data_IF_577867561561
#
_entry.id   IF_577867561561
#
_cell.length_a   1.000
_cell.length_b   1.000
_cell.length_c   1.000
_cell.angle_alpha   90.00
_cell.angle_beta   90.00
_cell.angle_gamma   90.00
#
_symmetry.space_group_name_H-M   'P 1'
#
loop_
_entity.id
_entity.type
_entity.pdbx_description
1 polymer ?
#
# COMPACT_ATOMS: atom_id res chain seq x y z
N UNK A 1 -78.54 -16.30 19.25
CA UNK A 1 -79.20 -16.45 20.70
C UNK A 1 -77.41 -17.25 21.35
N UNK A 2 -76.69 -16.31 22.26
CA UNK A 2 -76.08 -17.04 23.36
C UNK A 2 -77.19 -17.30 24.31
N UNK A 3 -76.56 -17.94 25.43
CA UNK A 3 -75.90 -17.60 26.97
C UNK A 3 -74.40 -18.49 27.41
N UNK A 4 -73.29 -17.75 27.40
CA UNK A 4 -73.06 -17.35 28.82
C UNK A 4 -72.52 -18.42 29.70
N UNK A 5 -71.32 -18.06 30.30
CA UNK A 5 -70.87 -19.12 31.63
C UNK A 5 -69.68 -18.95 31.36
N UNK A 6 -68.77 -17.85 32.35
CA UNK A 6 -67.44 -17.22 33.08
C UNK A 6 -67.62 -18.04 34.68
N UNK A 7 -66.68 -18.75 35.28
CA UNK A 7 -66.32 -18.77 36.34
C UNK A 7 -64.88 -19.09 36.67
N UNK A 8 -63.90 -17.78 37.13
CA UNK A 8 -63.19 -17.88 38.29
C UNK A 8 -62.86 -19.05 39.33
N UNK A 9 -61.69 -19.32 39.66
CA UNK A 9 -61.32 -19.11 40.85
C UNK A 9 -60.30 -20.06 41.15
N UNK A 10 -58.44 -19.79 41.39
CA UNK A 10 -57.27 -20.05 41.93
C UNK A 10 -57.67 -20.45 43.84
N UNK A 11 -57.25 -21.66 44.23
CA UNK A 11 -56.15 -21.90 45.17
C UNK A 11 -56.29 -22.58 45.85
N UNK A 12 -55.41 -23.10 46.43
CA UNK A 12 -55.07 -23.87 47.88
C UNK A 12 -54.87 -25.55 47.20
N UNK A 13 -53.71 -26.23 47.58
CA UNK A 13 -52.70 -26.17 48.24
C UNK A 13 -51.63 -27.65 48.59
N UNK A 14 -50.67 -28.09 48.15
CA UNK A 14 -49.88 -29.72 48.71
C UNK A 14 -48.82 -28.75 48.56
N UNK A 15 -47.70 -28.77 49.73
CA UNK A 15 -46.78 -28.79 50.27
C UNK A 15 -46.16 -29.88 50.15
N UNK A 16 -45.27 -30.71 49.25
CA UNK A 16 -44.21 -31.49 50.07
C UNK A 16 -43.08 -32.14 49.24
N UNK A 17 -41.80 -31.15 49.73
CA UNK A 17 -40.43 -31.91 50.28
C UNK A 17 -39.55 -32.39 49.19
N UNK A 18 -38.37 -31.82 48.74
CA UNK A 18 -36.75 -32.33 48.70
C UNK A 18 -37.05 -33.68 47.99
N UNK A 19 -35.64 -32.89 46.73
CA UNK A 19 -34.58 -33.90 46.86
C UNK A 19 -34.21 -33.13 46.03
N UNK A 20 -32.31 -32.64 46.36
CA UNK A 20 -31.34 -32.46 45.48
C UNK A 20 -30.92 -32.77 43.80
N UNK A 21 -30.95 -31.78 43.31
CA UNK A 21 -30.43 -31.56 41.88
C UNK A 21 -28.96 -30.46 42.08
N UNK A 22 -28.12 -31.14 42.49
CA UNK A 22 -26.84 -30.04 42.67
C UNK A 22 -26.27 -29.31 40.77
N UNK A 23 -26.66 -28.85 40.92
CA UNK A 23 -26.48 -27.78 39.56
C UNK A 23 -24.84 -27.49 39.35
N UNK A 24 -24.41 -28.53 38.88
CA UNK A 24 -22.75 -28.76 38.77
C UNK A 24 -22.63 -27.45 37.38
N UNK A 25 -21.70 -26.69 37.98
CA UNK A 25 -21.08 -25.75 36.63
C UNK A 25 -20.55 -26.35 35.40
N UNK A 26 -21.03 -26.73 34.60
CA UNK A 26 -20.51 -27.08 33.41
C UNK A 26 -19.42 -26.27 32.64
N UNK A 27 -18.01 -27.01 32.54
CA UNK A 27 -16.91 -26.18 32.33
C UNK A 27 -17.18 -25.54 31.39
N UNK A 28 -17.11 -24.81 31.00
CA UNK A 28 -16.79 -23.60 29.64
C UNK A 28 -15.19 -24.15 29.24
N UNK A 29 -15.81 -25.64 28.33
CA UNK A 29 -14.34 -26.21 27.12
C UNK A 29 -14.23 -24.99 25.77
N UNK A 30 -13.50 -24.10 25.84
CA UNK A 30 -12.69 -24.41 25.39
C UNK A 30 -13.21 -23.61 23.59
N UNK A 31 -13.60 -22.47 23.28
CA UNK A 31 -14.09 -21.67 22.09
C UNK A 31 -13.17 -20.96 22.03
N UNK A 32 -11.99 -20.53 22.31
CA UNK A 32 -10.82 -19.47 22.15
C UNK A 32 -9.66 -20.43 21.13
N UNK A 33 -9.46 -21.58 21.02
CA UNK A 33 -8.17 -21.87 20.25
C UNK A 33 -8.37 -22.14 18.62
N UNK A 34 -9.22 -21.55 17.75
CA UNK A 34 -9.36 -21.79 16.71
C UNK A 34 -8.72 -21.00 15.43
N UNK A 35 -8.08 -19.71 15.92
CA UNK A 35 -7.30 -18.46 14.90
C UNK A 35 -6.16 -18.17 14.86
N UNK A 36 -5.46 -19.17 15.33
CA UNK A 36 -4.14 -18.93 15.41
C UNK A 36 -2.75 -19.86 14.74
N UNK A 37 -3.18 -20.65 13.65
CA UNK A 37 -2.17 -21.76 13.41
C UNK A 37 -1.44 -20.77 12.55
N UNK A 38 -1.21 -19.87 12.90
CA UNK A 38 0.19 -19.33 11.83
C UNK A 38 1.22 -20.15 11.72
N UNK A 39 2.15 -20.46 11.09
CA UNK A 39 3.13 -20.84 11.08
C UNK A 39 4.37 -20.22 11.83
N UNK A 40 4.91 -20.23 13.07
CA UNK A 40 5.64 -18.99 13.77
C UNK A 40 6.61 -18.80 13.03
N UNK A 41 7.27 -19.86 12.39
CA UNK A 41 8.01 -19.84 11.43
C UNK A 41 8.31 -18.96 10.23
N UNK A 42 7.05 -19.12 9.60
CA UNK A 42 6.32 -18.49 8.67
C UNK A 42 6.57 -16.72 8.28
N UNK A 43 6.17 -16.56 9.53
CA UNK A 43 5.83 -15.19 10.23
C UNK A 43 7.09 -14.44 10.65
N UNK A 44 8.17 -15.58 11.09
CA UNK A 44 9.72 -15.12 11.38
C UNK A 44 10.59 -14.66 9.98
N UNK A 45 10.32 -16.30 9.06
CA UNK A 45 10.94 -15.96 7.92
C UNK A 45 10.39 -14.72 6.88
N UNK A 46 8.75 -13.97 7.36
CA UNK A 46 7.77 -13.10 6.72
C UNK A 46 9.47 -11.11 7.40
N UNK A 47 9.37 -11.42 8.36
CA UNK A 47 10.52 -10.18 9.33
C UNK A 47 11.36 -10.31 8.94
N UNK A 48 12.10 -11.47 8.85
CA UNK A 48 13.52 -11.42 8.17
C UNK A 48 13.97 -10.81 7.11
N UNK A 49 12.89 -10.98 6.16
CA UNK A 49 12.91 -11.13 4.74
C UNK A 49 12.55 -9.45 4.71
N UNK A 50 11.26 -8.94 5.22
CA UNK A 50 11.19 -7.28 5.45
C UNK A 50 12.65 -7.01 5.78
N UNK A 51 13.00 -6.83 6.70
CA UNK A 51 14.46 -6.34 7.45
C UNK A 51 15.78 -6.65 6.47
N UNK A 52 15.56 -7.49 5.65
CA UNK A 52 16.56 -7.68 4.45
C UNK A 52 16.66 -7.16 3.62
N UNK A 53 14.97 -6.48 2.82
CA UNK A 53 14.87 -5.89 2.11
C UNK A 53 14.90 -4.17 2.65
N UNK A 54 14.63 -3.62 3.47
CA UNK A 54 14.71 -2.57 4.13
C UNK A 54 16.02 -2.34 4.15
N UNK A 55 16.90 -3.46 4.31
CA UNK A 55 18.18 -3.05 4.71
C UNK A 55 19.43 -2.70 3.31
N UNK A 56 18.52 -3.84 2.06
CA UNK A 56 18.81 -3.15 0.78
C UNK A 56 18.58 -2.64 0.20
N UNK A 57 17.46 -1.67 0.66
CA UNK A 57 16.64 -0.48 0.21
C UNK A 57 17.83 0.47 0.63
N UNK A 58 18.00 0.75 1.92
CA UNK A 58 19.02 1.61 2.51
C UNK A 58 20.44 1.62 1.60
N UNK A 59 20.80 0.03 1.58
CA UNK A 59 22.28 0.52 0.44
C UNK A 59 21.83 1.03 -0.72
N UNK A 60 20.86 0.43 -1.31
CA UNK A 60 20.89 1.23 -2.67
C UNK A 60 20.55 2.44 -2.89
N UNK A 61 20.21 3.21 -1.68
CA UNK A 61 19.83 4.66 -1.20
C UNK A 61 21.18 5.01 -1.71
N UNK A 62 22.27 4.79 -0.60
CA UNK A 62 23.48 5.00 -0.29
C UNK A 62 24.02 5.13 -1.84
N UNK A 63 23.99 4.31 -2.44
CA UNK A 63 24.76 4.11 -3.63
C UNK A 63 24.05 5.21 -4.57
N UNK A 64 22.72 5.47 -4.29
CA UNK A 64 21.95 6.62 -5.22
C UNK A 64 22.72 7.38 -4.95
N UNK A 65 22.98 8.17 -3.90
CA UNK A 65 23.70 9.00 -3.20
C UNK A 65 25.30 9.29 -3.49
N UNK A 66 25.96 8.32 -3.29
CA UNK A 66 27.29 8.09 -4.23
C UNK A 66 27.71 8.46 -5.56
N UNK A 67 26.11 8.10 -6.48
CA UNK A 67 26.55 8.38 -7.53
C UNK A 67 26.34 9.94 -8.09
N UNK A 68 25.61 10.73 -7.27
CA UNK A 68 25.72 11.84 -7.41
C UNK A 68 26.60 13.08 -7.57
N UNK A 69 27.74 12.07 -6.48
CA UNK A 69 29.37 12.93 -6.40
C UNK A 69 30.56 11.74 -6.59
N UNK A 70 31.05 12.18 -7.92
CA UNK A 70 30.76 13.04 -8.51
C UNK A 70 29.49 12.97 -9.65
N UNK A 71 29.50 13.79 -10.32
CA UNK A 71 27.31 13.66 -11.20
C UNK A 71 27.72 12.17 -12.81
N UNK A 72 27.51 10.94 -12.27
CA UNK A 72 27.80 9.84 -13.24
C UNK A 72 26.31 9.28 -13.45
N UNK A 73 25.81 9.86 -14.33
CA UNK A 73 24.06 9.78 -14.97
C UNK A 73 23.75 8.54 -15.35
N UNK A 74 24.80 7.17 -16.09
CA UNK A 74 24.96 6.11 -15.69
C UNK A 74 24.68 5.23 -14.33
N UNK A 75 25.56 5.48 -13.41
CA UNK A 75 25.22 4.91 -12.23
C UNK A 75 24.00 5.65 -11.41
N UNK A 76 23.65 6.51 -11.51
CA UNK A 76 22.26 7.43 -11.32
C UNK A 76 21.31 6.17 -11.36
N UNK A 77 21.18 5.87 -12.93
CA UNK A 77 20.56 4.91 -13.65
C UNK A 77 20.29 3.81 -12.79
N UNK A 78 21.59 3.17 -13.00
CA UNK A 78 21.78 1.71 -12.64
C UNK A 78 21.57 1.73 -11.04
N UNK A 79 21.59 2.92 -9.97
CA UNK A 79 20.76 2.84 -8.54
C UNK A 79 19.89 2.91 -8.45
N UNK A 80 19.08 3.66 -9.24
CA UNK A 80 17.50 3.98 -9.58
C UNK A 80 16.96 2.53 -9.90
N UNK A 81 17.50 1.90 -10.58
CA UNK A 81 17.15 0.33 -10.93
C UNK A 81 16.60 -0.55 -9.48
N UNK A 82 17.84 -0.30 -8.90
CA UNK A 82 17.97 -1.17 -7.80
C UNK A 82 16.83 -0.83 -6.92
N UNK A 83 17.07 0.96 -6.82
CA UNK A 83 16.05 0.89 -5.67
C UNK A 83 14.39 0.92 -6.10
N UNK A 84 14.06 0.73 -7.43
CA UNK A 84 13.09 0.43 -7.67
C UNK A 84 12.67 -0.99 -7.70
N UNK A 85 13.56 -2.05 -7.68
CA UNK A 85 13.52 -3.16 -7.67
C UNK A 85 13.23 -3.74 -6.35
N UNK A 86 13.57 -2.99 -5.36
CA UNK A 86 13.63 -3.75 -3.89
C UNK A 86 12.59 -2.59 -2.92
N UNK A 87 11.91 -1.87 -3.80
CA UNK A 87 10.50 -1.32 -3.42
C UNK A 87 9.13 -1.73 -4.28
N UNK A 88 9.59 -2.58 -5.13
CA UNK A 88 8.85 -3.48 -5.57
C UNK A 88 8.53 -5.05 -4.58
N UNK A 89 9.80 -5.42 -4.51
CA UNK A 89 10.27 -6.53 -3.45
C UNK A 89 9.04 -5.81 -2.47
N UNK A 90 9.28 -5.11 -1.68
CA UNK A 90 8.83 -4.52 -0.54
C UNK A 90 6.89 -4.55 -0.67
N UNK A 91 6.43 -4.05 -1.82
CA UNK A 91 5.01 -4.50 -2.03
C UNK A 91 4.33 -5.77 -2.51
N UNK A 92 5.56 -6.69 -2.92
CA UNK A 92 5.11 -8.24 -3.58
C UNK A 92 5.09 -8.70 -1.43
N UNK A 93 5.73 -8.28 -0.93
CA UNK A 93 5.85 -8.41 0.69
C UNK A 93 4.97 -8.65 1.58
N UNK A 94 4.63 -6.94 1.41
CA UNK A 94 3.08 -6.30 1.77
C UNK A 94 1.82 -6.90 1.22
N UNK A 95 1.88 -7.57 -0.07
CA UNK A 95 0.99 -8.24 -0.55
C UNK A 95 0.54 -9.89 0.23
N UNK A 96 1.69 -10.69 0.22
CA UNK A 96 1.68 -11.66 0.74
C UNK A 96 1.20 -12.03 2.30
N UNK A 97 1.88 -10.54 3.12
CA UNK A 97 1.51 -10.50 4.16
C UNK A 97 -0.04 -10.23 4.07
N UNK A 98 -0.65 -9.70 3.62
CA UNK A 98 -2.06 -9.84 3.36
C UNK A 98 -3.18 -10.21 2.86
N UNK A 99 -2.38 -11.53 1.88
CA UNK A 99 -3.36 -12.62 1.73
C UNK A 99 -3.39 -13.98 2.90
N UNK A 100 -2.13 -13.75 3.26
CA UNK A 100 -2.19 -15.06 4.73
C UNK A 100 -2.65 -14.74 6.26
N UNK A 101 -2.50 -13.13 6.15
CA UNK A 101 -3.90 -12.42 6.97
C UNK A 101 -4.59 -11.54 7.02
N UNK A 102 -5.86 -12.14 6.37
CA UNK A 102 -6.86 -11.73 6.21
C UNK A 102 -7.68 -10.83 7.52
N UNK A 103 -7.86 -9.82 7.30
CA UNK A 103 -8.39 -9.35 8.70
C UNK A 103 -9.82 -9.77 8.89
N UNK A 104 -9.85 -10.10 10.40
CA UNK A 104 -11.13 -10.62 11.01
C UNK A 104 -12.13 -9.05 10.75
N UNK A 105 -13.20 -9.71 9.78
CA UNK A 105 -14.37 -9.10 9.25
C UNK A 105 -14.85 -8.26 10.29
N UNK A 106 -14.83 -6.96 10.32
CA UNK A 106 -15.94 -5.85 11.23
C UNK A 106 -16.50 -5.24 10.48
N UNK A 107 -18.03 -5.57 10.56
CA UNK A 107 -19.10 -4.86 9.96
C UNK A 107 -18.66 -4.72 8.45
N UNK A 108 -19.96 -5.11 7.49
CA UNK A 108 -19.40 -5.03 6.11
C UNK A 108 -17.53 -5.06 5.58
N UNK A 109 -17.35 -5.85 5.24
CA UNK A 109 -16.78 -6.85 4.15
C UNK A 109 -16.25 -6.07 3.10
N UNK A 110 -17.33 -5.54 2.32
CA UNK A 110 -17.06 -5.11 0.66
C UNK A 110 -16.32 -3.69 1.36
N UNK A 111 -16.61 -2.60 1.83
CA UNK A 111 -16.50 -1.52 1.70
C UNK A 111 -15.15 -0.91 2.27
N UNK A 112 -14.51 -2.29 3.44
CA UNK A 112 -13.39 -1.32 4.07
C UNK A 112 -12.43 -2.26 3.14
N UNK A 113 -12.31 -2.75 1.90
CA UNK A 113 -11.05 -3.27 1.60
C UNK A 113 -11.39 -2.30 -0.04
N UNK A 114 -12.40 -1.94 -0.23
CA UNK A 114 -12.69 -1.12 -1.74
C UNK A 114 -12.08 0.47 -1.23
N UNK A 115 -12.35 0.46 0.35
CA UNK A 115 -11.57 1.68 0.55
C UNK A 115 -10.37 2.04 0.71
N UNK A 116 -9.31 0.85 0.90
CA UNK A 116 -8.32 0.97 1.19
C UNK A 116 -7.34 0.74 -0.61
N UNK A 117 -8.13 -0.03 -1.44
CA UNK A 117 -7.81 -0.19 -2.96
C UNK A 117 -8.13 1.34 -3.03
N UNK A 118 -9.03 2.04 -2.87
CA UNK A 118 -9.04 3.14 -3.46
C UNK A 118 -8.76 4.45 -2.66
N UNK A 119 -7.88 4.11 -1.54
CA UNK A 119 -6.55 4.64 -0.98
C UNK A 119 -5.27 4.71 -1.76
N UNK A 120 -4.99 3.56 -2.22
CA UNK A 120 -3.72 3.14 -2.87
C UNK A 120 -3.94 3.80 -4.26
N UNK A 121 -5.14 3.89 -5.09
CA UNK A 121 -5.40 3.92 -6.72
C UNK A 121 -5.25 5.53 -6.19
N UNK A 122 -5.42 6.19 -5.33
CA UNK A 122 -5.28 8.08 -4.81
C UNK A 122 -4.05 8.26 -4.70
N UNK A 123 -2.76 7.45 -4.08
CA UNK A 123 -1.48 7.31 -4.23
C UNK A 123 -1.07 7.30 -5.24
N UNK A 124 -1.38 6.15 -6.18
CA UNK A 124 -1.13 6.09 -7.25
C UNK A 124 -1.04 7.22 -8.02
N UNK A 125 -2.31 7.93 -8.11
CA UNK A 125 -2.50 9.40 -9.33
C UNK A 125 -1.62 10.17 -8.66
N UNK A 126 -1.87 10.54 -7.19
CA UNK A 126 -0.92 11.71 -6.77
C UNK A 126 0.88 11.00 -7.32
N UNK A 127 1.02 10.14 -7.80
CA UNK A 127 2.85 9.68 -7.81
C UNK A 127 2.94 10.00 -9.55
N UNK A 128 1.76 9.71 -10.33
CA UNK A 128 1.79 9.83 -11.64
C UNK A 128 1.75 11.27 -11.84
N UNK A 129 0.63 12.45 -11.49
CA UNK A 129 0.96 13.34 -10.84
C UNK A 129 2.59 14.05 -10.97
N UNK A 130 2.96 13.66 -10.02
CA UNK A 130 4.42 14.12 -9.92
C UNK A 130 5.41 13.48 -11.10
N UNK A 131 5.84 12.64 -11.60
CA UNK A 131 6.14 11.86 -13.00
C UNK A 131 5.18 13.07 -13.96
N UNK A 132 4.68 13.48 -14.42
CA UNK A 132 3.71 14.11 -15.28
C UNK A 132 4.86 15.76 -15.14
N UNK A 133 4.76 16.01 -14.01
CA UNK A 133 4.94 17.59 -13.63
C UNK A 133 6.24 17.42 -14.00
N UNK A 134 7.76 16.21 -13.50
CA UNK A 134 8.82 16.18 -13.93
C UNK A 134 9.19 15.90 -15.03
N UNK A 135 8.14 15.02 -16.11
CA UNK A 135 8.54 14.93 -17.55
C UNK A 135 8.28 16.48 -17.73
N UNK A 136 7.56 17.04 -17.72
CA UNK A 136 7.12 18.07 -18.50
C UNK A 136 8.16 19.19 -18.34
N UNK A 137 8.84 18.92 -17.12
CA UNK A 137 10.12 19.96 -16.84
C UNK A 137 10.91 20.00 -17.81
N UNK A 138 11.25 18.32 -17.98
CA UNK A 138 12.32 17.64 -18.92
C UNK A 138 12.29 18.27 -20.12
N UNK A 139 10.67 18.03 -20.94
CA UNK A 139 10.89 18.89 -21.86
C UNK A 139 10.83 20.12 -21.48
N UNK A 140 10.83 20.88 -21.09
CA UNK A 140 11.07 22.34 -21.35
C UNK A 140 12.07 22.50 -21.24
N UNK A 141 12.65 21.57 -20.49
CA UNK A 141 14.58 21.93 -20.13
C UNK A 141 15.12 21.94 -21.88
N UNK A 142 14.71 20.87 -22.79
CA UNK A 142 15.00 20.14 -23.44
C UNK A 142 14.75 21.48 -25.12
N UNK A 143 13.51 21.85 -25.07
CA UNK A 143 13.01 22.90 -25.85
C UNK A 143 14.40 24.28 -25.64
N UNK A 144 14.18 24.90 -24.27
CA UNK A 144 14.84 25.36 -24.04
C UNK A 144 16.67 25.23 -24.84
N UNK A 145 17.25 24.63 -24.59
CA UNK A 145 18.44 23.91 -25.37
C UNK A 145 18.13 23.75 -26.46
N UNK A 146 17.51 23.34 -27.53
CA UNK A 146 17.14 23.42 -28.90
C UNK A 146 16.68 24.91 -29.04
N UNK A 147 16.63 25.75 -28.74
CA UNK A 147 15.78 26.93 -28.89
C UNK A 147 17.67 27.58 -28.89
N UNK A 148 18.19 27.44 -28.11
CA UNK A 148 19.41 28.68 -27.86
C UNK A 148 20.56 27.49 -28.78
N UNK A 149 20.65 26.02 -29.70
CA UNK A 149 21.42 26.06 -30.60
C UNK A 149 20.83 26.08 -31.90
N UNK A 150 19.39 26.57 -32.19
CA UNK A 150 18.83 27.10 -32.68
C UNK A 150 19.21 28.77 -33.37
N UNK A 151 19.22 29.26 -32.51
CA UNK A 151 19.84 30.85 -31.80
C UNK A 151 21.09 30.99 -32.37
N UNK A 152 22.09 30.25 -31.41
CA UNK A 152 23.34 30.49 -32.65
C UNK A 152 23.76 30.30 -33.80
N UNK A 153 22.53 28.84 -34.27
CA UNK A 153 23.13 28.42 -35.64
C UNK A 153 22.55 29.79 -36.61
N UNK A 154 21.57 30.46 -36.37
CA UNK A 154 20.89 31.82 -37.12
C UNK A 154 21.95 32.86 -36.85
N UNK A 155 22.62 32.69 -35.80
CA UNK A 155 23.98 33.91 -35.37
C UNK A 155 24.75 33.66 -36.37
N UNK A 156 25.00 31.86 -36.97
CA UNK A 156 26.27 31.91 -37.71
C UNK A 156 25.54 31.99 -39.42
N UNK A 157 24.47 31.63 -39.32
CA UNK A 157 23.93 31.62 -40.93
C UNK A 157 24.42 33.56 -41.25
N UNK A 158 23.71 34.00 -39.72
CA UNK A 158 23.41 35.89 -39.90
C UNK A 158 25.12 36.81 -40.27
N UNK A 159 26.08 35.56 -39.99
CA UNK A 159 27.15 35.62 -40.03
C UNK A 159 28.21 35.59 -40.78
N UNK A 160 27.79 34.40 -41.38
CA UNK A 160 28.01 34.01 -42.95
C UNK A 160 27.12 34.26 -43.91
N UNK A 161 26.19 35.13 -43.95
CA UNK A 161 25.61 35.84 -45.24
C UNK A 161 26.20 37.35 -45.17
N UNK A 162 26.53 38.18 -44.21
CA UNK A 162 27.59 39.30 -43.71
C UNK A 162 28.46 39.52 -44.26
N UNK A 163 29.67 37.97 -44.06
CA UNK A 163 30.72 37.73 -44.85
C UNK A 163 30.51 37.25 -46.39
N UNK A 164 29.83 36.90 -46.43
CA UNK A 164 29.47 36.60 -48.05
C UNK A 164 28.74 37.61 -48.94
N UNK A 165 28.43 38.91 -48.54
CA UNK A 165 27.77 40.36 -48.63
C UNK A 165 28.77 40.99 -48.66
N UNK A 166 30.04 41.17 -47.52
CA UNK A 166 30.81 42.18 -47.41
C UNK A 166 32.09 41.95 -48.71
N UNK A 167 32.21 41.38 -49.62
CA UNK A 167 33.36 41.12 -50.47
C UNK A 167 32.62 41.39 -51.80
N UNK A 168 32.31 42.73 -51.97
CA UNK A 168 32.51 43.49 -52.98
C UNK A 168 33.25 44.75 -53.62
#
# INVERSE_FOLDING_TARGET
>A
MQPSGLKETQLNDDDNNNNNQKVHPQPMEQQQQQSINQNPEAMEALISNLFGNISSLKSAYIQLQSAHTPYDPDKIQEADKVVISELKNLSELKHLYRENNPKPVCVSPQDSRLAAEIQEQQSLLKTYEVMVKKFQSEIQNKDSEIKQMMEKIGWWWWWWWWWWCGVS
#
